data_IF_257283534645
#
_entry.id   IF_257283534645
#
_cell.length_a   1.000
_cell.length_b   1.000
_cell.length_c   1.000
_cell.angle_alpha   90.00
_cell.angle_beta   90.00
_cell.angle_gamma   90.00
#
_symmetry.space_group_name_H-M   'P 1'
#
loop_
_entity.id
_entity.type
_entity.pdbx_description
1 polymer ?
#
# COMPACT_ATOMS: atom_id res chain seq x y z
N UNK A 1 -45.52 -20.08 38.74
CA UNK A 1 -45.04 -20.40 37.34
C UNK A 1 -44.27 -19.71 36.76
N UNK A 2 -42.83 -20.21 36.96
CA UNK A 2 -41.71 -19.74 36.65
C UNK A 2 -41.36 -19.83 34.78
N UNK A 3 -41.79 -18.43 33.88
CA UNK A 3 -41.59 -19.16 32.30
C UNK A 3 -39.89 -19.29 32.17
N UNK A 4 -39.52 -20.23 31.55
CA UNK A 4 -38.42 -20.47 30.73
C UNK A 4 -38.31 -19.13 30.10
N UNK A 5 -36.78 -19.05 30.24
CA UNK A 5 -36.42 -17.95 29.37
C UNK A 5 -35.05 -18.74 28.91
N UNK A 6 -35.32 -19.02 27.47
CA UNK A 6 -34.34 -19.77 26.72
C UNK A 6 -32.73 -18.34 27.01
N UNK A 7 -31.73 -19.25 27.61
CA UNK A 7 -30.16 -18.79 27.12
C UNK A 7 -30.25 -18.91 25.84
N UNK A 8 -30.04 -18.17 25.71
CA UNK A 8 -29.61 -17.57 23.93
C UNK A 8 -28.00 -16.98 24.15
N UNK A 9 -27.08 -18.25 24.24
CA UNK A 9 -25.62 -18.22 24.53
C UNK A 9 -25.47 -17.39 23.06
N UNK A 10 -25.62 -15.72 22.89
CA UNK A 10 -25.59 -15.08 21.97
C UNK A 10 -23.94 -15.05 22.13
N UNK A 11 -23.49 -16.11 20.30
CA UNK A 11 -22.14 -15.67 20.20
C UNK A 11 -21.73 -14.31 19.84
N UNK A 12 -20.91 -13.46 20.46
CA UNK A 12 -20.62 -12.07 20.52
C UNK A 12 -19.03 -12.60 19.14
N UNK A 13 -20.20 -12.49 18.08
CA UNK A 13 -18.60 -12.15 16.71
C UNK A 13 -18.25 -11.42 17.08
N UNK A 14 -17.12 -11.64 17.76
CA UNK A 14 -15.73 -10.33 17.39
C UNK A 14 -15.44 -10.96 16.30
N UNK A 15 -15.59 -10.15 14.96
CA UNK A 15 -14.44 -9.93 14.20
C UNK A 15 -13.23 -9.22 15.00
N UNK A 16 -12.63 -10.40 14.92
CA UNK A 16 -10.75 -10.21 15.19
C UNK A 16 -10.86 -9.58 13.81
N UNK A 17 -10.11 -8.00 13.99
CA UNK A 17 -9.45 -6.82 13.27
C UNK A 17 -9.90 -6.72 12.50
N UNK A 18 -10.56 -6.28 11.31
CA UNK A 18 -11.30 -5.73 10.56
C UNK A 18 -9.85 -5.36 9.73
N UNK A 19 -9.64 -5.57 9.13
CA UNK A 19 -8.12 -5.93 7.92
C UNK A 19 -8.30 -4.03 7.59
N UNK A 20 -7.83 -3.24 8.36
CA UNK A 20 -7.64 -1.63 7.83
C UNK A 20 -6.76 -1.59 6.49
N UNK A 21 -7.69 -1.18 5.57
CA UNK A 21 -7.14 -0.97 4.52
C UNK A 21 -6.25 -0.08 5.04
N UNK A 22 -4.36 0.07 5.08
CA UNK A 22 -3.97 0.94 5.08
C UNK A 22 -3.24 0.90 3.62
N UNK A 23 -3.96 2.03 3.22
CA UNK A 23 -4.12 2.30 1.48
C UNK A 23 -3.20 0.38 0.63
N UNK A 24 -4.49 -0.30 0.44
CA UNK A 24 -4.23 -1.74 0.42
C UNK A 24 -2.60 -1.82 -0.73
N UNK A 25 -2.20 -3.05 -0.39
CA UNK A 25 -0.94 -3.63 -1.05
C UNK A 25 -1.32 -3.81 -2.44
N UNK A 26 -1.05 -3.14 -3.34
CA UNK A 26 -1.75 -3.30 -4.96
C UNK A 26 -0.47 -4.49 -5.28
N UNK A 27 0.52 -4.67 -4.88
CA UNK A 27 1.52 -5.89 -5.27
C UNK A 27 1.02 -7.46 -4.28
N UNK A 28 0.17 -7.10 -3.47
CA UNK A 28 -0.11 -9.21 -2.72
C UNK A 28 -0.76 -9.77 -4.25
N UNK A 29 0.09 -10.85 -4.14
CA UNK A 29 -0.33 -11.93 -5.13
C UNK A 29 -0.38 -11.66 -6.62
N UNK A 30 0.26 -10.59 -6.42
CA UNK A 30 0.78 -10.04 -8.57
C UNK A 30 1.90 -10.71 -8.99
N UNK A 31 1.58 -10.73 -10.06
CA UNK A 31 2.31 -11.43 -11.28
C UNK A 31 3.68 -10.18 -10.72
N UNK A 32 5.20 -11.52 -10.64
CA UNK A 32 6.52 -10.61 -10.57
C UNK A 32 7.61 -11.46 -11.16
N UNK A 33 8.63 -10.50 -11.98
CA UNK A 33 9.62 -11.16 -12.27
C UNK A 33 11.11 -10.67 -11.92
N UNK A 34 12.15 -11.42 -12.10
CA UNK A 34 13.14 -10.46 -11.99
C UNK A 34 14.33 -10.88 -12.86
N UNK A 35 15.23 -10.04 -12.23
CA UNK A 35 16.39 -10.24 -13.74
C UNK A 35 17.38 -11.66 -13.93
N UNK A 36 17.00 -12.15 -12.91
CA UNK A 36 17.49 -13.68 -12.70
C UNK A 36 17.33 -14.89 -11.52
N UNK A 37 16.85 -15.51 -10.96
CA UNK A 37 16.50 -16.08 -9.91
C UNK A 37 17.33 -17.02 -9.66
N UNK A 38 18.14 -16.97 -8.35
CA UNK A 38 19.07 -17.65 -7.51
C UNK A 38 17.96 -18.88 -6.61
N UNK A 39 18.28 -20.09 -7.02
CA UNK A 39 17.63 -21.29 -6.68
C UNK A 39 16.31 -21.41 -6.84
N UNK A 40 15.46 -21.53 -5.52
CA UNK A 40 13.96 -21.33 -5.67
C UNK A 40 13.37 -20.15 -5.36
N UNK A 41 14.01 -19.41 -5.37
CA UNK A 41 13.90 -17.59 -4.42
C UNK A 41 13.27 -16.77 -5.91
N UNK A 42 11.93 -17.08 -5.98
CA UNK A 42 11.50 -16.58 -6.96
C UNK A 42 10.77 -15.29 -7.20
N UNK A 43 10.96 -14.62 -8.03
CA UNK A 43 10.40 -12.99 -7.71
C UNK A 43 8.95 -13.15 -6.97
N UNK A 44 8.21 -13.94 -7.24
CA UNK A 44 6.85 -13.74 -6.72
C UNK A 44 6.64 -14.17 -4.92
N UNK A 45 7.76 -14.83 -4.94
CA UNK A 45 8.10 -14.45 -3.05
C UNK A 45 7.88 -13.32 -2.14
N UNK A 46 8.33 -12.30 -2.63
CA UNK A 46 8.15 -10.82 -2.36
C UNK A 46 6.54 -10.17 -2.69
N UNK A 47 6.08 -10.78 -2.84
CA UNK A 47 4.60 -10.29 -3.13
C UNK A 47 3.28 -11.67 -2.50
N UNK A 48 3.82 -12.40 -1.64
CA UNK A 48 2.94 -13.49 -1.31
C UNK A 48 2.13 -13.20 0.07
N UNK A 49 2.76 -12.24 0.58
CA UNK A 49 2.21 -11.32 1.78
C UNK A 49 2.40 -12.13 2.73
N UNK A 50 3.46 -12.45 2.97
CA UNK A 50 4.16 -12.99 4.12
C UNK A 50 5.87 -12.60 4.29
N UNK A 51 5.94 -12.11 5.06
CA UNK A 51 6.98 -10.74 5.96
C UNK A 51 8.05 -11.81 6.31
N UNK A 52 8.19 -12.74 6.25
CA UNK A 52 8.97 -13.90 6.90
C UNK A 52 10.57 -13.58 6.39
N UNK A 53 11.33 -12.67 7.31
CA UNK A 53 12.75 -12.05 6.55
C UNK A 53 14.02 -13.41 6.68
N UNK A 54 13.69 -14.71 7.25
CA UNK A 54 14.38 -15.76 6.79
C UNK A 54 14.35 -16.20 5.35
N UNK A 55 15.59 -16.39 4.66
CA UNK A 55 15.46 -17.01 3.52
C UNK A 55 15.36 -18.27 3.46
N UNK A 56 15.55 -18.83 4.56
CA UNK A 56 15.23 -20.57 4.29
C UNK A 56 14.04 -20.98 4.57
N UNK A 57 13.07 -19.90 4.92
CA UNK A 57 11.61 -20.33 5.16
C UNK A 57 10.86 -20.03 3.86
N UNK A 58 11.66 -19.50 2.88
CA UNK A 58 10.85 -19.74 1.62
C UNK A 58 10.00 -18.43 0.97
N UNK A 59 10.03 -17.58 2.13
CA UNK A 59 9.33 -15.85 1.54
C UNK A 59 10.08 -14.98 1.05
N UNK A 60 11.31 -15.28 0.69
CA UNK A 60 12.10 -14.07 0.23
C UNK A 60 12.69 -14.40 -1.53
N UNK A 61 12.43 -13.14 -2.62
CA UNK A 61 12.59 -13.47 -3.94
C UNK A 61 14.51 -12.89 -3.36
N UNK A 62 15.05 -13.82 -4.22
CA UNK A 62 16.53 -13.31 -4.52
C UNK A 62 17.17 -13.93 -5.79
N UNK A 63 17.18 -13.09 -6.55
CA UNK A 63 18.43 -13.14 -7.88
C UNK A 63 19.96 -13.57 -7.33
N UNK A 64 20.26 -14.11 -9.07
CA UNK A 64 22.03 -13.98 -8.82
C UNK A 64 22.60 -12.50 -8.85
N UNK A 65 24.08 -12.82 -8.46
CA UNK A 65 24.69 -11.64 -8.31
C UNK A 65 25.08 -11.14 -9.69
N UNK A 66 25.28 -9.95 -9.77
CA UNK A 66 25.53 -9.49 -10.74
C UNK A 66 25.28 -7.78 -11.64
N UNK A 67 25.84 -7.29 -12.13
CA UNK A 67 25.64 -5.48 -12.57
C UNK A 67 24.26 -5.15 -12.54
N UNK A 68 23.44 -4.23 -11.84
CA UNK A 68 21.83 -4.30 -12.10
C UNK A 68 21.11 -5.09 -11.85
N UNK A 69 21.17 -6.12 -10.67
CA UNK A 69 20.15 -6.36 -10.58
C UNK A 69 18.91 -6.18 -10.18
N UNK A 70 17.51 -6.67 -10.71
CA UNK A 70 16.37 -5.66 -10.53
C UNK A 70 14.97 -6.94 -10.22
N UNK A 71 14.45 -6.36 -9.66
CA UNK A 71 12.80 -7.25 -9.34
C UNK A 71 11.43 -6.36 -10.01
N UNK A 72 10.49 -6.66 -10.50
CA UNK A 72 9.74 -5.81 -11.36
C UNK A 72 8.41 -6.51 -10.49
N UNK A 73 7.04 -5.93 -10.41
CA UNK A 73 5.86 -6.80 -10.30
C UNK A 73 4.81 -5.76 -10.96
N UNK A 74 4.08 -6.25 -11.82
CA UNK A 74 3.28 -6.03 -12.79
C UNK A 74 1.71 -5.69 -11.40
N UNK A 75 1.60 -4.66 -11.19
CA UNK A 75 0.08 -4.84 -10.73
C UNK A 75 -1.16 -4.70 -11.30
N UNK A 76 -1.44 -5.56 -12.31
CA UNK A 76 -2.35 -5.89 -13.73
C UNK A 76 -3.03 -4.55 -14.14
N UNK A 77 -3.73 -3.53 -13.40
CA UNK A 77 -4.08 -2.29 -13.54
C UNK A 77 -3.36 -1.50 -13.70
N UNK A 78 -3.53 -0.05 -14.69
CA UNK A 78 -2.52 1.29 -14.20
C UNK A 78 -3.19 1.92 -12.30
N UNK A 79 -2.35 2.03 -12.02
CA UNK A 79 -2.45 2.63 -10.60
C UNK A 79 -1.93 3.61 -10.56
N UNK A 80 -2.23 4.71 -9.56
CA UNK A 80 -1.21 6.25 -8.82
C UNK A 80 -0.60 5.56 -7.82
N UNK A 81 0.51 5.02 -7.98
CA UNK A 81 1.77 4.77 -6.85
C UNK A 81 2.12 5.62 -6.00
N UNK A 82 1.90 5.98 -4.62
CA UNK A 82 2.17 6.97 -3.87
C UNK A 82 3.69 6.44 -3.09
N UNK A 83 4.02 4.92 -2.97
CA UNK A 83 5.48 4.23 -2.43
C UNK A 83 5.07 2.86 -2.02
N UNK A 84 6.03 2.74 -2.00
CA UNK A 84 6.61 1.04 -1.23
C UNK A 84 6.96 0.77 -0.17
N UNK A 85 6.76 -0.23 0.95
CA UNK A 85 7.48 -0.46 1.89
C UNK A 85 7.96 -1.56 1.45
N UNK A 86 9.25 -2.38 1.47
CA UNK A 86 9.94 -3.16 1.41
C UNK A 86 10.61 -3.82 3.46
N UNK A 87 10.56 -5.58 2.80
CA UNK A 87 10.74 -5.91 3.93
C UNK A 87 12.13 -6.84 3.35
N UNK A 88 12.96 -6.12 3.97
CA UNK A 88 14.67 -6.93 4.00
C UNK A 88 15.09 -7.84 4.48
N UNK A 89 15.73 -8.79 4.10
CA UNK A 89 16.61 -10.00 4.74
C UNK A 89 17.36 -9.78 5.98
N UNK A 90 16.44 -10.81 7.14
CA UNK A 90 17.08 -10.53 8.43
C UNK A 90 17.98 -11.53 9.19
N UNK A 91 17.92 -12.58 8.34
CA UNK A 91 18.83 -14.44 9.08
C UNK A 91 19.97 -13.90 8.81
N UNK A 92 20.76 -13.36 7.61
CA UNK A 92 22.25 -12.56 7.30
C UNK A 92 21.63 -11.60 6.02
N UNK A 93 23.25 -11.15 5.89
CA UNK A 93 23.56 -10.36 4.34
C UNK A 93 22.48 -9.55 3.91
N UNK A 94 21.41 -8.86 4.99
CA UNK A 94 21.13 -7.46 4.90
C UNK A 94 21.58 -6.44 4.48
N UNK A 95 22.76 -6.47 3.96
CA UNK A 95 23.99 -5.45 3.75
C UNK A 95 23.71 -5.40 1.98
N UNK A 96 23.47 -6.60 1.71
CA UNK A 96 23.00 -6.58 0.31
C UNK A 96 21.87 -5.79 -0.22
N UNK A 97 20.89 -5.36 0.49
CA UNK A 97 19.87 -4.40 -0.03
C UNK A 97 20.50 -2.91 0.29
N UNK A 98 21.00 -2.05 -0.61
CA UNK A 98 21.75 -1.17 -0.50
C UNK A 98 21.40 -0.57 -1.98
N UNK A 99 21.84 0.45 -2.00
CA UNK A 99 22.11 1.88 -3.28
C UNK A 99 20.37 1.06 -4.72
N UNK A 100 19.69 1.42 -4.35
CA UNK A 100 18.67 1.08 -5.11
C UNK A 100 17.22 2.42 -5.23
N UNK A 101 17.21 2.07 -6.41
CA UNK A 101 15.90 2.83 -6.53
C UNK A 101 14.40 1.83 -6.85
N UNK A 102 13.57 2.66 -6.46
CA UNK A 102 11.80 2.10 -6.79
C UNK A 102 11.72 2.71 -8.06
N UNK A 103 10.72 2.82 -9.08
CA UNK A 103 10.51 3.47 -10.41
C UNK A 103 9.22 2.78 -10.97
N UNK A 104 8.66 3.42 -11.21
CA UNK A 104 7.26 2.97 -11.57
C UNK A 104 7.05 3.20 -13.02
N UNK A 105 6.52 2.44 -13.67
CA UNK A 105 6.35 2.45 -15.30
C UNK A 105 4.63 1.96 -15.77
N UNK A 106 4.74 2.44 -17.20
CA UNK A 106 3.04 2.37 -17.79
C UNK A 106 2.82 1.50 -18.58
N UNK A 107 4.29 0.74 -19.48
CA UNK A 107 4.70 -0.47 -20.10
C UNK A 107 5.42 -1.33 -19.46
N UNK A 108 5.31 -2.85 -19.71
CA UNK A 108 6.65 -3.31 -19.56
C UNK A 108 7.48 -3.37 -20.81
N UNK A 109 8.65 -3.78 -20.27
CA UNK A 109 9.67 -2.91 -21.09
C UNK A 109 11.25 -3.91 -20.36
N UNK A 110 11.85 -5.27 -21.83
CA UNK A 110 11.93 -5.67 -21.56
C UNK A 110 13.69 -5.41 -22.07
N UNK A 111 14.03 -4.39 -21.53
CA UNK A 111 15.27 -3.79 -21.45
C UNK A 111 15.93 -3.55 -20.16
N UNK A 112 16.87 -3.87 -20.15
CA UNK A 112 17.66 -3.62 -18.97
C UNK A 112 17.86 -2.14 -18.33
N UNK A 113 17.50 -1.45 -19.64
CA UNK A 113 17.96 0.37 -19.13
C UNK A 113 16.65 0.87 -18.40
N UNK A 114 15.70 0.51 -18.28
CA UNK A 114 14.14 1.00 -17.68
C UNK A 114 14.09 2.58 -17.40
N UNK A 115 14.81 3.25 -18.58
CA UNK A 115 15.00 4.88 -18.49
C UNK A 115 13.84 5.74 -18.28
N UNK A 116 12.90 4.53 -19.25
CA UNK A 116 11.17 5.25 -19.01
C UNK A 116 10.40 5.28 -17.54
N UNK A 117 10.84 4.12 -17.22
CA UNK A 117 10.76 4.36 -15.11
C UNK A 117 10.58 5.82 -15.02
N UNK A 118 10.14 6.13 -14.64
CA UNK A 118 9.90 7.63 -13.69
C UNK A 118 10.70 7.32 -11.97
N UNK A 119 11.45 7.92 -11.59
CA UNK A 119 12.15 7.98 -10.57
C UNK A 119 10.84 7.86 -9.21
N UNK A 120 10.13 7.07 -8.64
CA UNK A 120 9.56 7.28 -7.08
C UNK A 120 11.09 7.83 -5.98
N UNK A 121 11.74 6.72 -5.74
CA UNK A 121 12.31 7.13 -4.74
C UNK A 121 13.80 6.47 -5.06
N UNK A 122 14.93 7.02 -4.14
CA UNK A 122 16.16 6.43 -3.75
C UNK A 122 16.99 5.89 -2.56
N UNK A 123 17.35 5.05 -2.55
CA UNK A 123 17.70 5.07 -1.52
C UNK A 123 18.97 4.71 -1.19
N UNK A 124 19.99 5.66 -0.77
CA UNK A 124 21.46 5.50 -0.53
C UNK A 124 22.04 4.73 0.12
N UNK A 125 23.20 3.77 0.26
CA UNK A 125 23.42 2.84 1.22
C UNK A 125 22.38 1.91 1.68
N UNK A 126 22.72 0.85 2.79
CA UNK A 126 22.14 -0.21 3.80
C UNK A 126 20.67 -0.04 4.45
N UNK A 127 19.52 -0.53 3.63
CA UNK A 127 18.43 -0.96 4.21
C UNK A 127 18.73 -1.94 5.61
N UNK A 128 18.13 -0.97 6.80
CA UNK A 128 18.17 -1.99 8.12
C UNK A 128 17.30 -2.85 7.56
N UNK A 129 17.85 -3.85 8.98
CA UNK A 129 17.19 -5.25 8.83
C UNK A 129 15.42 -4.85 8.82
N UNK A 130 14.33 -5.56 8.61
CA UNK A 130 12.89 -5.56 8.82
C UNK A 130 12.36 -4.77 7.37
N UNK A 131 11.54 -3.58 7.79
CA UNK A 131 10.66 -2.96 6.96
C UNK A 131 11.39 -1.16 6.49
N UNK A 132 11.52 -1.16 5.52
CA UNK A 132 11.90 0.16 4.95
C UNK A 132 10.49 0.74 4.15
N UNK A 133 10.36 2.14 4.23
CA UNK A 133 9.26 2.50 3.17
C UNK A 133 9.75 3.73 3.00
N UNK A 134 8.84 4.00 1.42
CA UNK A 134 9.77 4.36 0.51
C UNK A 134 8.54 5.49 0.12
N UNK A 135 8.31 6.78 0.15
CA UNK A 135 7.30 7.31 -0.83
C UNK A 135 8.09 8.16 -1.78
N UNK A 136 6.88 8.14 -2.83
CA UNK A 136 7.86 9.05 -4.58
C UNK A 136 7.33 10.52 -4.58
N UNK A 137 7.11 11.08 -3.11
CA UNK A 137 6.55 12.81 -2.87
C UNK A 137 5.44 13.37 -3.67
N UNK A 138 5.18 12.24 -4.85
CA UNK A 138 4.06 12.75 -5.38
C UNK A 138 3.60 11.44 -5.97
N UNK A 139 1.93 10.80 -6.13
CA UNK A 139 1.84 9.41 -6.59
C UNK A 139 2.31 9.70 -8.13
N UNK A 140 2.75 8.47 -8.87
CA UNK A 140 2.85 8.04 -9.91
C UNK A 140 2.07 6.83 -10.51
N UNK A 141 1.43 7.71 -12.18
CA UNK A 141 0.94 6.86 -12.20
C UNK A 141 2.06 5.56 -13.20
N UNK A 142 1.32 4.40 -13.15
CA UNK A 142 2.19 3.18 -13.72
C UNK A 142 1.40 2.15 -13.40
N UNK A 143 1.59 1.16 -14.07
CA UNK A 143 1.18 -0.74 -13.74
C UNK A 143 2.85 -1.40 -12.91
N UNK A 144 3.61 -0.99 -13.43
CA UNK A 144 5.10 -1.96 -13.29
C UNK A 144 5.58 -1.02 -12.35
N UNK A 145 6.18 -1.72 -11.08
CA UNK A 145 6.45 -1.21 -10.16
C UNK A 145 8.22 -2.09 -10.42
N UNK A 146 9.31 -0.97 -10.00
CA UNK A 146 10.58 -1.60 -10.67
C UNK A 146 11.07 -1.03 -9.43
N UNK A 147 12.03 -2.13 -8.65
CA UNK A 147 13.55 -1.54 -7.56
C UNK A 147 14.61 -2.62 -8.15
N UNK A 148 15.35 -1.36 -8.28
CA UNK A 148 16.78 -2.17 -9.29
C UNK A 148 17.94 -1.17 -8.59
N UNK A 149 19.09 -2.28 -8.27
CA UNK A 149 20.23 -1.94 -7.95
C UNK A 149 20.60 -0.64 -8.70
N UNK A 150 21.96 0.46 -8.22
CA UNK A 150 21.86 1.01 -9.24
C UNK A 150 23.48 1.75 -8.65
N UNK A 151 24.28 2.41 -9.67
CA UNK A 151 25.39 2.32 -9.20
C UNK A 151 26.79 0.74 -9.62
N UNK A 152 27.86 1.33 -9.40
CA UNK A 152 28.66 -0.29 -9.18
C UNK A 152 28.29 -1.14 -7.76
N UNK A 153 27.47 -2.21 -8.69
CA UNK A 153 27.07 -2.82 -7.50
C UNK A 153 26.85 -4.10 -8.36
N UNK A 154 27.81 -5.44 -7.79
CA UNK A 154 27.37 -6.72 -8.58
C UNK A 154 26.98 -7.78 -7.15
N UNK A 155 26.28 -7.90 -6.51
CA UNK A 155 25.93 -8.36 -5.58
C UNK A 155 24.53 -8.66 -5.78
N UNK A 156 23.51 -9.45 -5.17
CA UNK A 156 22.25 -9.83 -5.28
C UNK A 156 21.21 -8.85 -4.64
N UNK A 157 20.17 -9.13 -5.55
CA UNK A 157 18.83 -8.01 -4.93
C UNK A 157 18.06 -9.01 -4.37
N UNK A 158 17.63 -8.72 -3.25
CA UNK A 158 17.13 -9.37 -2.10
C UNK A 158 16.21 -8.87 -1.42
N UNK A 159 14.80 -9.35 -1.83
CA UNK A 159 13.55 -8.68 -1.01
C UNK A 159 12.78 -9.72 -0.59
N UNK A 160 12.18 -10.07 0.90
CA UNK A 160 11.14 -10.41 1.45
C UNK A 160 9.89 -10.31 1.25
N UNK A 161 9.66 -8.94 1.27
CA UNK A 161 8.04 -8.68 0.72
C UNK A 161 8.23 -7.17 0.39
N UNK A 162 7.13 -7.11 -0.93
CA UNK A 162 7.11 -5.32 -1.13
C UNK A 162 5.74 -5.08 -1.52
N UNK A 163 5.53 -4.28 -0.53
CA UNK A 163 4.18 -4.00 -0.02
C UNK A 163 4.21 -2.58 -1.58
N UNK A 164 3.02 -2.33 -2.09
CA UNK A 164 3.10 -1.29 -3.12
C UNK A 164 1.82 -0.53 -2.52
N UNK A 165 2.11 0.80 -2.48
CA UNK A 165 0.53 1.49 -1.49
C UNK A 165 0.44 2.62 -2.62
N UNK A 166 -0.81 2.85 -3.18
CA UNK A 166 -1.20 3.80 -4.08
C UNK A 166 -2.88 3.59 -4.20
N UNK A 167 -3.27 3.97 -5.33
CA UNK A 167 -4.65 4.05 -5.68
C UNK A 167 -4.42 3.06 -7.41
N UNK A 168 -5.32 2.22 -7.10
CA UNK A 168 -5.79 1.51 -8.59
C UNK A 168 -7.09 2.02 -9.09
N UNK A 169 -7.60 1.93 -10.35
CA UNK A 169 -9.33 2.21 -10.70
C UNK A 169 -9.74 1.23 -9.62
N UNK A 170 -9.98 0.41 -9.12
CA UNK A 170 -10.69 -0.46 -8.61
C UNK A 170 -10.86 0.15 -7.10
N UNK A 171 -10.45 1.38 -6.01
CA UNK A 171 -10.35 1.59 -4.96
C UNK A 171 -11.28 2.42 -4.72
N UNK A 172 -12.27 2.42 -4.31
CA UNK A 172 -13.60 2.90 -3.84
C UNK A 172 -13.63 3.52 -2.40
N UNK A 173 -13.88 5.00 -2.22
CA UNK A 173 -14.89 5.34 -0.86
C UNK A 173 -15.98 4.76 -0.82
N UNK A 174 -16.18 3.52 0.55
CA UNK A 174 -17.45 2.99 0.83
C UNK A 174 -18.15 3.88 1.99
N UNK A 175 -19.04 4.34 1.84
CA UNK A 175 -19.47 4.84 3.21
C UNK A 175 -19.88 3.75 4.88
N UNK A 176 -19.04 4.57 5.32
CA UNK A 176 -19.03 3.89 6.84
C UNK A 176 -20.04 3.95 7.35
N UNK A 177 -20.58 5.16 7.58
CA UNK A 177 -21.59 6.08 8.60
C UNK A 177 -22.13 7.56 7.98
N UNK A 178 -23.25 7.32 7.73
CA UNK A 178 -23.66 8.75 7.25
C UNK A 178 -24.73 9.76 8.84
N UNK A 179 -24.80 10.44 8.33
CA UNK A 179 -24.89 11.94 9.57
C UNK A 179 -23.64 11.79 10.58
N UNK A 180 -22.89 11.54 10.37
CA UNK A 180 -21.34 11.07 11.20
C UNK A 180 -20.58 11.84 10.71
N UNK A 181 -19.32 12.22 11.79
CA UNK A 181 -17.82 12.86 11.36
C UNK A 181 -16.82 11.68 12.17
N UNK A 182 -16.13 11.32 11.77
CA UNK A 182 -14.67 10.96 12.51
C UNK A 182 -13.99 12.47 13.55
N UNK A 183 -13.50 11.97 14.75
CA UNK A 183 -13.28 13.19 15.30
C UNK A 183 -11.46 12.86 15.52
N UNK A 184 -10.93 12.43 14.09
CA UNK A 184 -9.49 12.68 14.36
C UNK A 184 -8.72 13.78 13.53
N UNK A 185 -7.70 14.10 14.06
CA UNK A 185 -7.31 15.56 13.79
C UNK A 185 -6.83 15.12 11.93
N UNK A 186 -7.52 15.65 11.08
CA UNK A 186 -7.19 15.98 9.71
C UNK A 186 -5.94 16.04 9.17
N UNK A 187 -5.06 15.79 8.22
CA UNK A 187 -3.81 15.93 7.46
C UNK A 187 -4.47 17.39 6.56
N UNK A 188 -5.55 17.22 6.03
CA UNK A 188 -5.88 18.59 5.74
C UNK A 188 -7.46 18.45 5.06
N UNK A 189 -7.71 19.73 5.08
CA UNK A 189 -9.39 20.26 5.12
C UNK A 189 -9.14 20.94 3.97
N UNK A 190 -10.35 20.48 2.87
CA UNK A 190 -10.10 20.80 1.56
C UNK A 190 -11.74 21.51 1.10
N UNK A 191 -12.27 22.80 -0.31
CA UNK A 191 -13.15 23.31 -0.67
C UNK A 191 -13.07 22.01 -1.87
N UNK A 192 -14.33 21.29 -1.49
CA UNK A 192 -14.32 20.83 -3.08
C UNK A 192 -15.51 20.27 -3.81
N UNK A 193 -16.06 20.13 -4.83
CA UNK A 193 -17.53 20.02 -5.62
C UNK A 193 -17.94 18.97 -5.03
N UNK A 194 -17.62 17.81 -4.79
CA UNK A 194 -18.06 16.65 -4.86
C UNK A 194 -17.36 15.30 -3.87
N UNK A 195 -17.90 14.11 -3.02
CA UNK A 195 -16.95 13.27 -2.96
C UNK A 195 -15.96 12.83 -3.79
N UNK A 196 -16.46 12.59 -5.09
CA UNK A 196 -15.69 12.17 -6.23
C UNK A 196 -14.14 12.79 -5.67
N UNK A 197 -14.50 14.51 -5.28
CA UNK A 197 -13.05 15.15 -5.98
C UNK A 197 -12.34 14.70 -3.97
N UNK A 198 -13.34 14.93 -3.03
CA UNK A 198 -12.38 14.30 -2.08
C UNK A 198 -11.40 13.22 -2.04
N UNK A 199 -12.52 12.22 -2.81
CA UNK A 199 -11.81 11.08 -2.37
C UNK A 199 -10.67 11.02 -3.28
N UNK A 200 -10.09 11.51 -4.48
CA UNK A 200 -9.12 11.56 -5.47
C UNK A 200 -7.94 12.71 -4.81
N UNK A 201 -8.53 13.67 -3.78
CA UNK A 201 -7.36 14.24 -2.82
C UNK A 201 -6.80 13.38 -1.95
N UNK A 202 -7.66 12.97 -1.32
CA UNK A 202 -7.32 11.71 0.11
C UNK A 202 -6.47 10.60 -0.56
N UNK A 203 -6.82 10.39 -1.65
CA UNK A 203 -6.30 8.79 -2.44
C UNK A 203 -4.87 10.17 -3.14
N UNK A 204 -4.50 11.40 -2.99
CA UNK A 204 -3.19 12.26 -3.65
C UNK A 204 -2.11 12.19 -2.49
N UNK A 205 -2.66 11.73 -0.98
CA UNK A 205 -1.93 12.08 0.35
C UNK A 205 -1.62 10.37 0.98
N UNK A 206 -0.62 9.70 0.80
CA UNK A 206 -0.32 8.59 0.85
C UNK A 206 -0.34 8.58 2.79
N UNK A 207 -0.74 9.27 3.54
CA UNK A 207 -0.65 9.26 4.78
C UNK A 207 -2.97 8.97 4.86
N UNK A 208 -3.60 9.52 3.76
CA UNK A 208 -4.58 9.78 4.12
C UNK A 208 -5.41 8.10 4.03
N UNK A 209 -6.46 7.26 4.93
CA UNK A 209 -7.03 6.47 5.07
C UNK A 209 -8.77 6.72 4.60
N UNK A 210 -9.22 7.52 5.13
CA UNK A 210 -10.62 8.23 5.68
C UNK A 210 -10.94 9.54 5.30
N UNK A 211 -12.16 9.95 5.01
CA UNK A 211 -12.37 11.44 4.88
C UNK A 211 -13.86 11.65 5.64
N UNK A 212 -14.26 12.86 6.07
CA UNK A 212 -15.09 12.89 6.35
C UNK A 212 -15.88 14.18 4.72
N UNK A 213 -16.98 13.84 4.83
CA UNK A 213 -17.42 14.73 3.43
C UNK A 213 -18.80 15.16 4.35
N UNK A 214 -19.35 16.91 4.35
CA UNK A 214 -19.68 17.51 4.32
C UNK A 214 -20.38 18.60 3.54
N UNK A 215 -21.69 18.44 2.59
CA UNK A 215 -21.89 19.11 1.18
C UNK A 215 -23.34 19.94 1.28
N UNK A 216 -23.29 20.96 1.22
CA UNK A 216 -24.00 22.54 1.75
C UNK A 216 -24.99 22.53 0.44
N UNK A 217 -25.35 21.35 -0.92
CA UNK A 217 -26.36 21.71 -1.40
C UNK A 217 -25.81 22.74 -2.36
N UNK A 218 -25.17 22.73 -3.26
CA UNK A 218 -24.70 24.00 -4.11
C UNK A 218 -23.30 23.47 -5.13
N UNK A 219 -22.87 21.87 -4.85
CA UNK A 219 -21.88 21.53 -5.13
C UNK A 219 -20.30 22.38 -4.57
N UNK A 220 -20.63 22.54 -3.25
CA UNK A 220 -19.77 22.89 -2.24
C UNK A 220 -20.15 22.00 -1.04
N UNK A 221 -18.65 20.98 -1.07
CA UNK A 221 -18.72 20.43 0.18
C UNK A 221 -17.11 20.77 0.99
N UNK A 222 -17.13 20.55 1.74
CA UNK A 222 -16.08 20.31 3.23
C UNK A 222 -15.41 18.99 2.95
N UNK A 223 -14.12 18.69 2.76
CA UNK A 223 -13.62 17.31 2.79
C UNK A 223 -12.61 17.36 3.75
N UNK A 224 -12.56 16.72 4.99
CA UNK A 224 -11.45 16.29 5.59
C UNK A 224 -10.81 15.07 5.27
N UNK A 225 -9.19 15.40 5.24
CA UNK A 225 -8.38 13.95 5.15
C UNK A 225 -8.19 13.33 5.95
N UNK A 226 -8.63 12.32 6.35
CA UNK A 226 -7.71 11.63 7.90
C UNK A 226 -6.82 10.38 7.70
N UNK A 227 -5.73 10.71 8.70
CA UNK A 227 -4.55 9.76 8.43
C UNK A 227 -4.98 7.93 8.96
N UNK A 228 -6.16 7.94 9.61
CA UNK A 228 -6.55 6.41 9.85
C UNK A 228 -7.88 6.43 9.58
N UNK A 229 -8.38 5.44 9.73
CA UNK A 229 -9.71 4.64 9.93
C UNK A 229 -10.29 5.36 11.21
N UNK A 230 -11.76 5.09 11.51
CA UNK A 230 -12.04 5.53 13.02
C UNK A 230 -12.96 4.11 13.35
N UNK A 231 -12.55 4.11 14.87
CA UNK A 231 -13.58 3.00 15.48
C UNK A 231 -14.95 4.01 15.70
N UNK A 232 -15.63 2.89 16.23
CA UNK A 232 -17.02 3.01 16.26
C UNK A 232 -17.18 4.22 17.33
N UNK A 233 -16.31 4.21 18.06
CA UNK A 233 -15.97 5.12 19.39
C UNK A 233 -15.50 6.47 19.00
N UNK A 234 -14.85 6.65 17.73
CA UNK A 234 -14.51 7.82 17.41
C UNK A 234 -15.15 8.86 16.22
N UNK A 235 -16.68 8.35 15.70
CA UNK A 235 -17.45 8.72 15.67
C UNK A 235 -18.39 9.63 16.12
N UNK A 236 -18.87 10.99 15.72
CA UNK A 236 -19.53 12.12 16.28
C UNK A 236 -21.30 11.71 15.50
N UNK A 237 -22.03 11.50 15.89
CA UNK A 237 -23.29 11.41 15.34
C UNK A 237 -24.24 13.30 14.87
N UNK A 238 -24.98 13.22 13.93
CA UNK A 238 -25.44 14.05 14.05
C UNK A 238 -25.08 15.73 13.32
N UNK A 239 -23.95 14.93 12.77
CA UNK A 239 -23.21 16.57 11.89
C UNK A 239 -23.45 16.88 10.82
N UNK A 240 -24.51 16.23 10.26
CA UNK A 240 -24.61 16.16 8.36
C UNK A 240 -23.79 16.05 7.71
N UNK A 241 -22.02 15.37 8.32
CA UNK A 241 -21.37 14.94 7.52
C UNK A 241 -21.75 13.41 7.23
N UNK A 242 -20.15 12.78 6.29
CA UNK A 242 -20.72 11.73 5.98
C UNK A 242 -19.60 10.53 5.94
N UNK A 243 -19.08 9.64 6.71
CA UNK A 243 -17.71 9.41 6.96
C UNK A 243 -17.47 8.13 5.97
N UNK A 244 -16.69 8.26 5.11
CA UNK A 244 -16.17 7.17 4.03
C UNK A 244 -14.47 6.63 4.48
N UNK A 245 -14.48 5.17 4.46
CA UNK A 245 -13.06 4.86 4.45
C UNK A 245 -12.77 4.18 2.65
N UNK A 246 -11.38 3.63 2.80
CA UNK A 246 -11.01 3.48 1.40
C UNK A 246 -10.90 2.25 1.77
N UNK A 247 -11.43 1.16 0.59
CA UNK A 247 -11.76 -0.11 -0.05
C UNK A 247 -10.97 -0.11 -1.24
N UNK A 248 -10.01 -1.04 -0.84
CA UNK A 248 -9.47 -1.13 -1.88
C UNK A 248 -9.74 -2.97 -2.39
N UNK A 249 -10.84 -3.60 -3.38
CA UNK A 249 -11.23 -4.98 -3.86
C UNK A 249 -9.36 -4.99 -4.08
N UNK A 250 -8.72 -6.33 -3.71
CA UNK A 250 -7.91 -6.96 -3.76
C UNK A 250 -7.82 -8.12 -4.44
#
# INVERSE_FOLDING_TARGET
MVVLRLLFLGVTVIYLDGTLCRGCNLAKGKPANQSSTYHTCDARLAVDGNYDDVLSHGSCSNTNGGQGQWWLVDLETTARVAGVIITNRGDCCSDRLNNFEVRVGTSYENNSSFTQYKLCASYPGVAPVGTTSLSCGSPLRGRYVLIIKVGSDYSYLQLCEVEVHGISSATTFQQVAADARASLVPISTLNVRSLTECSISCMQHWKCAAINVLCAGNDQCVCELLPSTAQSSDLQADTGSEYYEDICLG
#
